data_IF_666143398068
#
_entry.id   IF_666143398068
#
_cell.length_a   1.000
_cell.length_b   1.000
_cell.length_c   1.000
_cell.angle_alpha   90.00
_cell.angle_beta   90.00
_cell.angle_gamma   90.00
#
_symmetry.space_group_name_H-M   'P 1'
#
loop_
_entity.id
_entity.type
_entity.pdbx_description
1 polymer ?
#
# COMPACT_ATOMS: atom_id res chain seq x y z
N UNK A 1 1.40 -14.03 2.96
CA UNK A 1 1.08 -12.16 3.30
C UNK A 1 0.43 -11.85 1.50
N UNK A 2 -0.91 -11.54 1.88
CA UNK A 2 -1.77 -10.94 1.07
C UNK A 2 -1.15 -10.12 -0.44
N UNK A 3 -1.40 -10.17 -1.26
CA UNK A 3 -0.83 -9.58 -2.59
C UNK A 3 -2.13 -8.79 -3.42
N UNK A 4 -1.37 -7.93 -4.01
CA UNK A 4 -2.68 -7.00 -5.26
C UNK A 4 -2.14 -7.44 -6.31
N UNK A 5 -2.73 -8.52 -7.19
CA UNK A 5 -2.27 -8.99 -8.26
C UNK A 5 -2.84 -8.14 -9.87
N UNK A 6 -2.08 -7.37 -10.62
CA UNK A 6 -2.51 -6.72 -11.55
C UNK A 6 -3.26 -7.65 -12.29
N UNK A 7 -4.47 -7.81 -13.15
CA UNK A 7 -4.74 -8.77 -14.08
C UNK A 7 -5.42 -8.10 -15.39
N UNK A 8 -5.25 -7.13 -15.47
CA UNK A 8 -5.42 -6.07 -16.60
C UNK A 8 -4.92 -4.60 -16.49
N UNK A 9 -4.38 -4.15 -17.66
CA UNK A 9 -4.03 -2.56 -17.41
C UNK A 9 -5.46 -1.48 -18.15
N UNK A 10 -6.22 -2.27 -19.28
CA UNK A 10 -7.16 -1.01 -20.11
C UNK A 10 -8.32 -2.75 -20.12
N UNK A 11 -9.47 -2.57 -19.56
CA UNK A 11 -9.93 -2.07 -18.11
C UNK A 11 -9.06 -2.32 -17.04
N UNK A 12 -8.61 -1.13 -16.27
CA UNK A 12 -7.43 -1.89 -15.11
C UNK A 12 -8.26 -2.94 -14.48
N UNK A 13 -7.69 -3.99 -13.78
CA UNK A 13 -8.10 -5.02 -12.67
C UNK A 13 -7.71 -5.43 -11.81
N UNK A 14 -7.61 -6.03 -10.63
CA UNK A 14 -6.84 -6.67 -9.85
C UNK A 14 -7.37 -7.29 -8.64
N UNK A 15 -6.59 -8.42 -8.61
CA UNK A 15 -7.63 -9.34 -7.34
C UNK A 15 -6.58 -9.29 -6.18
N UNK A 16 -6.97 -9.96 -4.91
CA UNK A 16 -6.42 -10.22 -4.12
C UNK A 16 -5.50 -11.37 -4.19
N UNK A 17 -4.68 -12.00 -3.83
CA UNK A 17 -3.68 -13.25 -3.99
C UNK A 17 -3.38 -13.15 -2.48
N UNK A 18 -2.85 -14.45 -2.90
CA UNK A 18 -1.05 -14.80 -0.97
C UNK A 18 -0.39 -15.23 -1.69
N UNK A 19 0.86 -15.05 -0.85
CA UNK A 19 2.55 -15.00 -1.28
C UNK A 19 3.09 -15.83 -0.18
N UNK A 20 3.67 -17.09 -0.06
CA UNK A 20 4.45 -17.56 1.15
C UNK A 20 5.63 -16.21 1.64
N UNK A 21 5.58 -15.57 3.09
CA UNK A 21 6.24 -14.79 3.99
C UNK A 21 7.96 -14.99 3.45
N UNK A 22 8.17 -16.72 3.50
CA UNK A 22 9.76 -16.77 3.05
C UNK A 22 10.02 -16.34 1.75
N UNK A 23 9.35 -16.30 0.73
CA UNK A 23 9.15 -15.91 -0.49
C UNK A 23 9.51 -13.64 -1.07
N UNK A 24 9.22 -13.33 0.43
CA UNK A 24 9.09 -12.20 0.59
C UNK A 24 10.01 -11.61 1.10
N UNK A 25 10.45 -11.82 2.81
CA UNK A 25 10.95 -11.38 3.70
C UNK A 25 12.48 -10.67 3.12
N UNK A 26 13.36 -11.03 2.20
CA UNK A 26 13.93 -10.20 1.65
C UNK A 26 14.31 -10.06 0.51
N UNK A 27 13.74 -9.79 -0.54
CA UNK A 27 12.88 -8.75 -1.81
C UNK A 27 12.38 -7.19 -1.97
N UNK A 28 12.20 -6.84 -2.75
CA UNK A 28 12.28 -5.55 -2.94
C UNK A 28 11.89 -5.45 -4.40
N UNK A 29 10.74 -4.41 -4.33
CA UNK A 29 10.33 -3.83 -5.44
C UNK A 29 11.08 -2.66 -6.37
N UNK A 30 12.32 -2.68 -6.60
CA UNK A 30 13.14 -1.90 -7.49
C UNK A 30 12.47 -0.77 -7.92
N UNK A 31 12.46 0.51 -8.00
CA UNK A 31 12.56 1.18 -9.42
C UNK A 31 12.52 0.93 -10.84
N UNK A 32 11.79 0.04 -11.76
CA UNK A 32 12.90 0.06 -13.45
C UNK A 32 12.93 1.18 -13.55
N UNK A 33 14.18 1.07 -14.51
CA UNK A 33 14.96 1.73 -15.08
C UNK A 33 14.01 2.42 -16.21
N UNK A 34 13.56 1.20 -16.57
CA UNK A 34 12.65 2.24 -17.67
C UNK A 34 11.49 3.14 -17.40
N UNK A 35 11.59 3.33 -16.49
CA UNK A 35 10.81 4.44 -15.98
C UNK A 35 11.12 5.82 -15.69
N UNK A 36 12.26 5.74 -16.06
CA UNK A 36 12.80 6.94 -15.80
C UNK A 36 13.48 7.78 -17.36
N UNK A 37 13.04 8.93 -17.55
CA UNK A 37 13.78 9.22 -18.80
C UNK A 37 15.16 9.08 -18.83
N UNK A 38 15.60 9.36 -20.29
CA UNK A 38 17.26 9.08 -20.07
C UNK A 38 18.16 10.09 -19.79
N UNK A 39 17.42 11.23 -19.57
CA UNK A 39 18.27 12.33 -18.82
C UNK A 39 18.16 12.56 -17.44
N UNK A 40 17.39 11.62 -16.55
CA UNK A 40 17.10 11.17 -15.39
C UNK A 40 15.76 12.19 -14.41
N UNK A 41 15.49 12.96 -15.28
CA UNK A 41 14.59 13.67 -14.60
C UNK A 41 13.10 13.84 -14.78
N UNK A 42 12.29 13.15 -15.43
CA UNK A 42 11.25 12.56 -16.09
C UNK A 42 10.87 11.40 -15.81
N UNK A 43 9.36 11.02 -15.66
CA UNK A 43 8.66 9.44 -15.81
C UNK A 43 8.41 9.70 -17.03
N UNK A 44 8.52 8.40 -17.39
CA UNK A 44 8.03 7.86 -18.89
C UNK A 44 6.71 7.37 -19.36
N UNK A 45 6.49 7.26 -20.13
CA UNK A 45 5.02 6.86 -20.84
C UNK A 45 4.69 5.08 -19.65
N UNK A 46 5.94 4.52 -20.00
CA UNK A 46 5.66 3.30 -19.22
C UNK A 46 5.49 3.53 -17.43
N UNK A 47 6.38 3.93 -17.21
CA UNK A 47 5.49 4.75 -15.80
C UNK A 47 4.17 5.38 -15.17
N UNK A 48 3.85 6.03 -16.20
CA UNK A 48 2.28 6.39 -16.69
C UNK A 48 1.36 5.43 -16.67
N UNK A 49 1.73 4.65 -17.42
CA UNK A 49 0.52 3.38 -17.53
C UNK A 49 0.80 2.71 -15.78
N UNK A 50 1.00 2.37 -15.71
CA UNK A 50 1.80 1.92 -14.21
C UNK A 50 0.64 2.55 -12.68
N UNK A 51 1.38 4.05 -13.34
CA UNK A 51 0.82 4.68 -11.71
C UNK A 51 -0.62 4.92 -12.03
N UNK A 52 -0.83 5.61 -13.30
CA UNK A 52 -2.19 5.99 -12.99
C UNK A 52 -3.54 5.24 -12.83
N UNK A 53 -3.37 4.26 -12.75
CA UNK A 53 -4.49 3.47 -12.64
C UNK A 53 -4.72 3.34 -10.83
N UNK A 54 -3.38 3.39 -10.26
CA UNK A 54 -3.32 3.12 -8.95
C UNK A 54 -3.87 4.39 -8.15
N UNK A 55 -4.12 5.83 -8.90
CA UNK A 55 -4.77 6.93 -8.13
C UNK A 55 -6.08 6.93 -8.44
N UNK A 56 -6.60 5.88 -9.25
CA UNK A 56 -8.12 6.19 -9.90
C UNK A 56 -8.79 6.19 -8.69
N UNK A 57 -9.83 7.72 -8.73
CA UNK A 57 -11.09 7.60 -8.28
C UNK A 57 -10.79 8.71 -6.87
N UNK A 58 -11.90 9.40 -6.35
CA UNK A 58 -11.89 9.86 -5.09
C UNK A 58 -12.53 9.67 -3.66
N UNK A 59 -12.38 9.52 -2.92
CA UNK A 59 -12.98 8.72 -1.52
C UNK A 59 -12.60 9.87 -0.38
N UNK A 60 -13.61 10.63 -0.57
CA UNK A 60 -13.45 11.69 0.60
C UNK A 60 -14.09 11.02 1.68
N UNK A 61 -13.75 11.65 2.84
CA UNK A 61 -14.23 11.46 4.33
C UNK A 61 -15.34 11.91 4.81
N UNK A 62 -16.29 11.23 5.51
CA UNK A 62 -17.27 12.18 6.42
C UNK A 62 -16.59 13.49 6.83
N UNK A 63 -17.71 14.42 6.71
CA UNK A 63 -17.43 15.74 6.97
C UNK A 63 -18.71 16.33 8.57
N UNK A 64 -17.53 16.54 9.38
CA UNK A 64 -18.97 17.85 10.36
C UNK A 64 -18.16 18.43 10.54
N UNK A 65 -19.11 19.85 10.94
CA UNK A 65 -19.08 21.22 11.22
C UNK A 65 -17.60 21.70 10.61
N UNK A 66 -17.59 21.71 8.78
CA UNK A 66 -16.88 21.86 7.77
C UNK A 66 -15.11 20.82 7.81
N UNK A 67 -15.38 20.59 9.11
CA UNK A 67 -13.94 19.39 9.05
C UNK A 67 -13.94 17.68 8.78
N UNK A 68 -13.05 16.96 8.48
CA UNK A 68 -12.99 15.46 8.33
C UNK A 68 -13.43 15.15 9.78
N UNK A 69 -14.00 14.02 9.54
CA UNK A 69 -14.52 12.97 11.01
C UNK A 69 -13.39 11.61 10.45
N UNK A 70 -12.70 11.89 11.37
CA UNK A 70 -11.87 10.83 11.43
C UNK A 70 -12.16 10.15 12.95
N UNK A 71 -11.23 9.00 12.99
CA UNK A 71 -12.35 7.66 13.86
C UNK A 71 -10.65 7.93 15.45
N UNK A 72 -11.44 7.66 16.50
CA UNK A 72 -10.93 8.11 17.53
C UNK A 72 -10.84 6.64 18.38
N UNK A 73 -9.85 5.65 18.39
CA UNK A 73 -9.90 4.70 19.12
C UNK A 73 -9.73 4.42 20.15
N UNK A 74 -10.60 3.76 21.75
CA UNK A 74 -10.36 3.69 22.80
C UNK A 74 -8.73 2.88 22.98
N UNK A 75 -8.23 2.21 22.63
CA UNK A 75 -7.20 1.93 22.70
C UNK A 75 -6.79 1.15 24.50
N UNK A 76 -8.19 0.35 24.55
CA UNK A 76 -8.52 -0.47 25.87
C UNK A 76 -7.42 -1.66 25.85
N UNK A 77 -6.37 -0.91 27.19
CA UNK A 77 -5.42 -2.38 27.61
C UNK A 77 -6.11 -3.61 28.26
N UNK A 78 -5.68 -4.74 27.57
CA UNK A 78 -6.06 -6.22 28.08
C UNK A 78 -4.59 -6.26 29.68
N UNK A 79 -5.53 -7.07 30.08
CA UNK A 79 -4.70 -7.58 31.50
C UNK A 79 -3.52 -8.28 31.36
N UNK A 80 -2.46 -8.05 31.49
CA UNK A 80 -0.89 -9.14 31.78
C UNK A 80 -1.08 -10.51 32.03
N UNK A 81 -1.23 -11.67 30.88
CA UNK A 81 -0.89 -12.35 31.31
C UNK A 81 0.53 -13.02 32.12
N UNK A 82 1.51 -12.96 31.35
CA UNK A 82 2.60 -12.96 31.97
C UNK A 82 3.12 -12.13 33.10
N UNK A 83 3.65 -12.71 34.34
CA UNK A 83 4.50 -12.70 35.44
C UNK A 83 5.43 -11.54 35.65
N UNK A 84 6.47 -12.30 34.52
CA UNK A 84 7.94 -11.37 33.94
C UNK A 84 7.69 -10.38 33.33
N UNK A 85 8.52 -9.65 33.72
CA UNK A 85 9.36 -8.32 32.78
C UNK A 85 9.83 -9.06 31.22
N UNK A 86 9.52 -8.55 30.04
CA UNK A 86 10.36 -9.15 28.71
C UNK A 86 11.92 -8.64 28.81
N UNK A 87 13.06 -8.65 28.87
CA UNK A 87 14.46 -8.43 29.31
C UNK A 87 14.67 -9.15 27.86
N UNK A 88 15.48 -8.02 26.93
CA UNK A 88 16.55 -8.78 25.78
C UNK A 88 18.02 -8.67 25.81
#
# INVERSE_FOLDING_TARGET
MITIDRISDNPYKWKTGSVDIAKVANNEKMMPRKYISSNGYRITEACKRYMLPLIKGENYPTYKKGLPEFAKLKNKVISKKLKSKFMV
#
